data_IF_938876628372
#
_entry.id   IF_938876628372
#
_cell.length_a   1.000
_cell.length_b   1.000
_cell.length_c   1.000
_cell.angle_alpha   90.00
_cell.angle_beta   90.00
_cell.angle_gamma   90.00
#
_symmetry.space_group_name_H-M   'P 1'
#
loop_
_entity.id
_entity.type
_entity.pdbx_description
1 polymer ?
#
# COMPACT_ATOMS: atom_id res chain seq x y z
N UNK A 1 -6.35 -27.78 10.86
CA UNK A 1 -5.50 -27.13 11.04
C UNK A 1 -5.31 -25.99 10.95
N UNK A 2 -4.35 -25.67 11.54
CA UNK A 2 -4.06 -24.09 11.70
C UNK A 2 -3.78 -23.79 10.00
N UNK A 3 -4.05 -22.55 9.35
CA UNK A 3 -3.89 -21.86 8.21
C UNK A 3 -2.57 -21.27 8.38
N UNK A 4 -2.12 -20.38 7.68
CA UNK A 4 -0.97 -19.71 7.85
C UNK A 4 -0.85 -17.80 8.24
N UNK A 5 -0.58 -17.55 8.57
CA UNK A 5 0.18 -16.16 9.18
C UNK A 5 1.05 -15.13 8.51
N UNK A 6 0.78 -14.52 7.54
CA UNK A 6 1.84 -13.98 6.46
C UNK A 6 2.14 -12.00 7.21
N UNK A 7 3.22 -12.24 7.92
CA UNK A 7 3.63 -10.59 8.08
C UNK A 7 5.05 -10.56 7.92
N UNK A 8 5.13 -9.22 7.08
CA UNK A 8 5.99 -8.47 6.78
C UNK A 8 6.76 -7.92 7.24
N UNK A 9 8.66 -7.96 7.60
CA UNK A 9 9.24 -7.29 8.57
C UNK A 9 8.80 -6.43 9.06
N UNK A 10 8.51 -5.13 8.69
CA UNK A 10 8.44 -3.86 8.80
C UNK A 10 6.82 -3.85 9.17
N UNK A 11 5.88 -5.45 10.08
CA UNK A 11 5.01 -5.15 10.45
C UNK A 11 5.01 -5.39 12.29
N UNK A 12 5.01 -4.39 12.70
CA UNK A 12 5.19 -4.54 14.11
C UNK A 12 3.86 -4.95 14.97
N UNK A 13 3.43 -6.06 15.82
CA UNK A 13 2.67 -6.47 16.71
C UNK A 13 2.54 -5.97 17.88
N UNK A 14 1.77 -5.22 17.81
CA UNK A 14 1.38 -4.77 19.57
C UNK A 14 0.04 -5.10 20.27
N UNK A 15 -0.55 -6.31 19.82
CA UNK A 15 -1.24 -6.34 20.74
C UNK A 15 -1.50 -8.33 20.15
N UNK A 16 -2.57 -9.39 20.85
CA UNK A 16 -2.20 -10.36 20.62
C UNK A 16 -3.48 -10.71 19.17
N UNK A 17 -2.75 -11.17 18.15
CA UNK A 17 -3.85 -11.50 17.05
C UNK A 17 -4.88 -12.67 17.05
N UNK A 18 -4.71 -13.54 18.59
CA UNK A 18 -5.99 -14.69 18.31
C UNK A 18 -7.66 -14.06 17.85
N UNK A 19 -7.72 -13.02 18.25
CA UNK A 19 -9.11 -12.50 17.60
C UNK A 19 -8.83 -12.62 16.17
N UNK A 20 -7.85 -12.93 15.52
CA UNK A 20 -8.00 -13.34 13.83
C UNK A 20 -8.35 -14.56 13.48
N UNK A 21 -8.15 -15.15 14.47
CA UNK A 21 -8.65 -16.65 14.28
C UNK A 21 -9.74 -16.98 14.04
N UNK A 22 -11.06 -16.34 14.34
CA UNK A 22 -12.21 -16.26 13.94
C UNK A 22 -13.00 -16.21 12.37
N UNK A 23 -12.05 -16.24 12.12
CA UNK A 23 -12.18 -15.61 10.75
C UNK A 23 -11.03 -16.59 9.79
N UNK A 24 -12.18 -17.36 8.41
CA UNK A 24 -11.71 -17.93 7.02
C UNK A 24 -10.58 -17.75 6.80
N UNK A 25 -10.50 -16.26 6.70
CA UNK A 25 -9.80 -15.32 5.83
C UNK A 25 -9.45 -14.06 6.22
N UNK A 26 -8.50 -13.12 6.79
CA UNK A 26 -8.61 -11.96 7.28
C UNK A 26 -7.41 -11.14 6.77
N UNK A 27 -7.47 -9.72 6.54
CA UNK A 27 -6.50 -8.44 6.92
C UNK A 27 -7.54 -7.63 6.76
N UNK A 28 -7.09 -6.52 6.32
CA UNK A 28 -7.53 -4.73 6.59
C UNK A 28 -7.38 -4.12 5.39
N UNK A 29 -7.70 -2.96 5.71
CA UNK A 29 -7.42 -1.96 4.79
C UNK A 29 -6.30 -1.09 4.94
N UNK A 30 -5.60 -0.76 4.12
CA UNK A 30 -4.40 0.09 3.93
C UNK A 30 -4.63 1.74 3.86
N UNK A 31 -5.51 1.52 2.74
CA UNK A 31 -6.17 2.89 2.85
C UNK A 31 -7.76 2.91 2.22
N UNK A 32 -8.34 3.87 2.69
CA UNK A 32 -9.58 3.26 2.10
C UNK A 32 -10.31 2.77 0.35
N UNK A 33 -9.20 2.70 -0.20
CA UNK A 33 -9.21 2.42 -1.50
C UNK A 33 -8.42 0.78 -1.69
N UNK A 34 -7.48 0.05 -0.94
CA UNK A 34 -6.95 -0.54 -0.76
C UNK A 34 -6.87 -1.80 0.11
N UNK A 35 -6.14 -2.75 -0.55
CA UNK A 35 -5.56 -3.76 0.74
C UNK A 35 -4.61 -4.25 0.42
N UNK A 36 -4.06 -3.98 2.27
CA UNK A 36 -1.90 -4.58 2.17
C UNK A 36 -2.17 -5.51 2.14
N UNK A 37 -0.86 -5.72 2.42
CA UNK A 37 -0.35 -7.34 2.11
C UNK A 37 0.75 -7.05 3.57
N UNK A 38 0.47 -6.41 4.33
CA UNK A 38 1.17 -6.35 5.65
C UNK A 38 1.38 -6.98 6.12
N UNK A 39 -0.42 -7.59 6.95
CA UNK A 39 -0.43 -8.94 7.68
C UNK A 39 -1.62 -9.60 6.69
N UNK A 40 -1.87 -10.76 6.87
CA UNK A 40 -3.12 -12.01 6.06
C UNK A 40 -2.48 -12.74 7.03
N UNK A 41 -3.56 -13.48 6.86
CA UNK A 41 -3.99 -14.78 7.24
C UNK A 41 -5.38 -15.42 7.07
N UNK A 42 -4.88 -16.62 6.89
CA UNK A 42 -6.00 -17.79 6.32
C UNK A 42 -6.20 -18.96 7.32
N UNK A 43 -7.53 -19.57 6.68
CA UNK A 43 -7.32 -21.22 6.88
C UNK A 43 -6.49 -21.60 5.59
N UNK A 44 -5.64 -22.92 5.83
CA UNK A 44 -5.33 -23.90 4.25
C UNK A 44 -6.35 -24.51 3.38
N UNK A 45 -6.10 -23.73 2.54
CA UNK A 45 -6.85 -23.95 1.39
C UNK A 45 -7.81 -23.02 0.84
N UNK A 46 -8.21 -21.66 1.64
CA UNK A 46 -8.71 -21.14 1.53
C UNK A 46 -8.98 -20.22 0.07
N UNK A 47 -10.30 -20.54 -0.67
CA UNK A 47 -10.44 -20.24 -1.87
C UNK A 47 -10.21 -18.78 -2.60
N UNK A 48 -10.46 -17.76 -1.57
CA UNK A 48 -9.89 -16.76 -2.20
C UNK A 48 -8.35 -16.17 -2.09
N UNK A 49 -7.67 -17.07 -1.01
CA UNK A 49 -6.28 -17.25 -1.34
C UNK A 49 -5.47 -17.87 -2.59
N UNK A 50 -6.19 -18.88 -3.20
CA UNK A 50 -6.22 -19.48 -4.35
C UNK A 50 -6.07 -18.50 -5.40
N UNK A 51 -7.58 -17.92 -5.61
CA UNK A 51 -7.56 -16.69 -6.52
C UNK A 51 -6.45 -15.66 -6.34
N UNK A 52 -5.90 -15.36 -5.14
CA UNK A 52 -4.39 -14.43 -5.17
C UNK A 52 -3.53 -15.10 -6.14
N UNK A 53 -3.36 -16.31 -5.68
CA UNK A 53 -1.89 -16.91 -5.96
C UNK A 53 -2.15 -17.32 -7.73
N UNK A 54 -3.48 -17.62 -7.96
CA UNK A 54 -3.95 -17.92 -9.66
C UNK A 54 -3.36 -16.77 -10.56
N UNK A 55 -3.23 -15.85 -10.04
CA UNK A 55 -3.30 -14.36 -10.66
C UNK A 55 -1.64 -14.40 -11.09
N UNK A 56 -0.42 -14.52 -10.19
CA UNK A 56 0.85 -15.04 -10.38
C UNK A 56 0.98 -15.96 -11.58
N UNK A 57 -0.03 -17.11 -11.87
CA UNK A 57 0.91 -17.93 -12.78
C UNK A 57 0.77 -17.69 -13.67
N UNK A 58 0.27 -16.40 -14.59
CA UNK A 58 0.72 -15.81 -15.84
C UNK A 58 0.74 -14.27 -15.43
N UNK A 59 1.45 -13.70 -14.66
CA UNK A 59 1.73 -12.40 -14.59
C UNK A 59 3.35 -13.06 -14.16
N UNK A 60 4.31 -11.98 -15.33
CA UNK A 60 5.77 -11.75 -15.57
C UNK A 60 6.42 -10.33 -15.50
N UNK A 61 7.20 -10.38 -14.68
CA UNK A 61 7.84 -8.77 -14.66
C UNK A 61 8.51 -8.46 -15.21
N UNK A 62 8.88 -9.22 -16.79
CA UNK A 62 9.21 -8.45 -18.18
C UNK A 62 7.97 -8.96 -18.90
N UNK A 63 7.88 -7.91 -19.58
CA UNK A 63 6.53 -7.72 -20.11
C UNK A 63 7.17 -8.45 -22.03
N UNK A 64 6.27 -8.69 -23.04
CA UNK A 64 6.84 -9.35 -24.06
C UNK A 64 7.39 -7.84 -24.60
N UNK A 65 6.89 -6.98 -24.69
CA UNK A 65 7.03 -5.65 -25.27
C UNK A 65 8.65 -5.29 -24.35
N UNK A 66 9.20 -5.86 -24.18
CA UNK A 66 10.41 -5.57 -22.88
C UNK A 66 10.50 -4.58 -21.88
N UNK A 67 9.16 -3.94 -21.56
CA UNK A 67 8.57 -3.50 -20.60
C UNK A 67 8.87 -4.04 -19.22
N UNK A 68 8.68 -3.42 -18.21
CA UNK A 68 8.56 -4.10 -16.57
C UNK A 68 7.42 -3.92 -15.72
N UNK A 69 6.43 -4.91 -15.81
CA UNK A 69 5.63 -4.94 -14.94
C UNK A 69 5.25 -4.66 -13.41
N UNK A 70 5.45 -3.23 -13.38
CA UNK A 70 5.33 -3.13 -11.76
C UNK A 70 4.31 -2.35 -10.56
N UNK A 71 3.33 -3.63 -11.59
CA UNK A 71 1.92 -3.38 -10.79
C UNK A 71 2.36 -4.01 -9.29
N UNK A 72 1.90 -3.72 -8.46
CA UNK A 72 2.30 -3.96 -7.16
C UNK A 72 1.62 -4.67 -6.59
N UNK A 73 1.76 -6.08 -5.48
CA UNK A 73 0.90 -7.08 -4.92
C UNK A 73 -0.64 -6.22 -4.63
N UNK A 74 -0.29 -5.27 -3.27
CA UNK A 74 -1.62 -4.29 -3.42
C UNK A 74 -2.80 -3.83 -4.43
N UNK A 75 -2.29 -3.39 -5.49
CA UNK A 75 -2.93 -3.19 -6.58
C UNK A 75 -3.51 -4.65 -7.16
N UNK A 76 -2.89 -5.92 -7.31
CA UNK A 76 -3.51 -6.98 -7.96
C UNK A 76 -4.24 -7.66 -7.12
N UNK A 77 -4.17 -7.88 -5.22
CA UNK A 77 -5.39 -8.16 -4.48
C UNK A 77 -6.49 -7.60 -4.62
N UNK A 78 -6.24 -6.06 -4.74
CA UNK A 78 -7.37 -5.15 -4.48
C UNK A 78 -8.00 -5.40 -5.66
N UNK A 79 -7.41 -5.54 -6.93
CA UNK A 79 -8.73 -5.33 -8.29
C UNK A 79 -9.58 -7.12 -8.37
N UNK A 80 -8.50 -8.26 -7.59
CA UNK A 80 -9.36 -9.26 -7.99
C UNK A 80 -10.18 -9.19 -6.62
N UNK A 81 -10.68 -8.48 -5.36
CA UNK A 81 -11.67 -8.29 -4.74
C UNK A 81 -12.38 -7.29 -5.05
N UNK A 82 -12.10 -6.51 -5.85
CA UNK A 82 -13.44 -5.53 -6.88
C UNK A 82 -14.12 -6.07 -7.10
N UNK A 83 -13.77 -7.37 -7.97
CA UNK A 83 -14.47 -8.25 -9.27
C UNK A 83 -15.37 -9.24 -8.36
N UNK A 84 -15.29 -8.75 -7.03
CA UNK A 84 -15.96 -9.69 -6.19
C UNK A 84 -16.95 -9.02 -5.23
N UNK A 85 -17.25 -8.15 -5.45
CA UNK A 85 -17.94 -7.13 -4.86
C UNK A 85 -17.23 -5.95 -3.51
N UNK A 86 -16.03 -6.15 -3.25
CA UNK A 86 -15.11 -5.23 -2.74
C UNK A 86 -15.97 -3.64 -2.76
N UNK A 87 -16.05 -2.82 -1.80
CA UNK A 87 -16.33 -1.60 -1.57
C UNK A 87 -15.33 -0.71 -0.82
N UNK A 88 -14.83 0.28 -1.36
CA UNK A 88 -13.62 0.71 -0.75
C UNK A 88 -14.10 2.01 0.28
N UNK A 89 -14.40 2.06 1.11
CA UNK A 89 -15.18 2.57 2.43
C UNK A 89 -14.85 2.54 3.71
N UNK A 90 -13.33 2.06 4.42
CA UNK A 90 -13.20 1.51 5.43
C UNK A 90 -13.71 1.32 6.58
N UNK A 91 -14.69 -0.25 5.77
CA UNK A 91 -15.72 -0.47 6.79
C UNK A 91 -15.39 -2.23 6.91
N UNK A 92 -15.54 -2.64 7.50
CA UNK A 92 -15.25 -4.09 7.50
C UNK A 92 -16.36 -4.92 7.07
N UNK A 93 -15.99 -5.70 6.35
CA UNK A 93 -16.56 -6.16 5.20
C UNK A 93 -16.30 -8.12 5.14
N UNK A 94 -16.82 -8.68 4.38
CA UNK A 94 -16.17 -10.17 3.93
C UNK A 94 -16.49 -10.26 2.48
N UNK A 95 -15.84 -10.34 1.36
CA UNK A 95 -15.83 -11.02 0.80
C UNK A 95 -15.60 -12.15 -0.03
N UNK A 96 -16.74 -12.84 -0.12
CA UNK A 96 -16.80 -14.82 -0.01
C UNK A 96 -16.05 -15.06 1.47
N UNK A 97 -14.87 -15.69 1.52
CA UNK A 97 -14.43 -16.34 2.49
C UNK A 97 -13.14 -15.14 3.61
N UNK A 98 -13.21 -14.08 2.61
CA UNK A 98 -11.79 -13.15 3.42
C UNK A 98 -12.63 -11.68 3.73
N UNK A 99 -12.46 -11.64 4.94
CA UNK A 99 -12.86 -10.84 5.60
C UNK A 99 -12.21 -9.29 5.84
N UNK A 100 -12.69 -8.66 5.47
CA UNK A 100 -11.04 -6.94 5.64
C UNK A 100 -11.83 -6.19 6.90
N UNK A 101 -10.87 -6.03 7.45
CA UNK A 101 -11.03 -5.09 8.97
C UNK A 101 -10.77 -3.76 8.51
N UNK A 102 -11.32 -3.13 8.86
CA UNK A 102 -11.27 -1.36 9.19
C UNK A 102 -9.67 -0.92 9.03
N UNK A 103 -9.09 0.16 8.65
CA UNK A 103 -7.38 0.25 8.38
C UNK A 103 -6.81 0.82 10.37
N UNK A 104 -7.61 0.93 10.73
CA UNK A 104 -7.33 1.02 12.49
C UNK A 104 -7.12 -0.49 13.17
N UNK A 105 -7.25 -1.26 12.43
CA UNK A 105 -7.22 -2.70 13.19
C UNK A 105 -5.17 -2.92 12.98
N UNK A 106 -4.98 -3.13 11.40
CA UNK A 106 -3.81 -3.58 11.04
C UNK A 106 -2.66 -2.61 10.32
N UNK A 107 -3.02 -1.52 10.07
CA UNK A 107 -2.35 -0.54 9.18
C UNK A 107 -2.74 0.80 9.85
N UNK A 108 -2.60 1.02 10.90
CA UNK A 108 -3.08 2.70 11.32
C UNK A 108 -1.72 3.73 11.08
N UNK A 109 -0.85 2.97 10.40
CA UNK A 109 -0.16 4.34 9.86
C UNK A 109 -0.34 5.08 8.12
N UNK A 110 -0.65 5.87 8.13
CA UNK A 110 -0.83 6.60 6.69
C UNK A 110 0.32 6.52 5.95
N UNK A 111 0.61 6.03 4.47
CA UNK A 111 2.27 5.85 3.65
C UNK A 111 2.00 7.12 3.31
N UNK A 112 0.95 8.21 3.70
CA UNK A 112 1.48 9.67 2.70
C UNK A 112 1.61 10.78 4.13
N UNK A 113 1.23 10.52 4.92
CA UNK A 113 1.57 11.24 6.01
C UNK A 113 2.98 11.19 6.81
N UNK A 114 2.55 9.92 7.11
CA UNK A 114 3.75 9.34 8.08
C UNK A 114 2.77 9.30 9.34
N UNK A 115 1.81 9.44 9.63
CA UNK A 115 1.08 9.66 11.01
C UNK A 115 0.88 8.19 11.16
N UNK A 116 0.79 7.82 12.69
CA UNK A 116 -0.13 6.48 13.03
C UNK A 116 -1.44 6.96 14.28
N UNK A 117 -1.92 6.74 13.78
CA UNK A 117 -3.40 7.09 14.86
C UNK A 117 -3.89 5.26 15.41
N UNK A 118 -3.40 5.23 16.70
CA UNK A 118 -3.91 4.11 17.60
C UNK A 118 -5.07 3.78 18.25
N UNK A 119 -5.93 3.23 17.91
CA UNK A 119 -7.09 2.84 18.59
C UNK A 119 -6.95 1.52 19.74
N UNK A 120 -8.25 1.37 20.28
CA UNK A 120 -8.08 0.33 21.35
C UNK A 120 -8.36 -0.79 20.21
N UNK A 121 -8.34 -1.01 18.96
CA UNK A 121 -8.51 -1.64 17.90
C UNK A 121 -7.32 -2.45 17.41
N UNK A 122 -6.41 -1.66 17.41
CA UNK A 122 -5.18 -1.71 16.93
C UNK A 122 -4.40 -3.37 17.23
N UNK A 123 -4.04 -3.94 16.52
CA UNK A 123 -3.44 -5.16 16.57
C UNK A 123 -2.03 -5.26 15.66
N UNK A 124 -1.22 -4.39 15.03
CA UNK A 124 -0.59 -4.11 14.03
C UNK A 124 -0.09 -3.17 13.42
N UNK A 125 1.00 -2.83 13.39
CA UNK A 125 1.41 -0.83 12.44
C UNK A 125 2.47 -1.67 11.24
N UNK A 126 2.14 -1.44 10.76
CA UNK A 126 2.52 -1.22 9.41
C UNK A 126 3.47 -0.13 9.35
N UNK A 127 4.87 -0.38 9.38
CA UNK A 127 5.68 1.26 9.09
C UNK A 127 6.28 1.58 8.12
N UNK A 128 5.65 0.92 7.05
CA UNK A 128 6.24 1.06 5.42
C UNK A 128 7.77 1.30 5.14
N UNK A 129 8.60 0.47 5.92
CA UNK A 129 10.61 0.77 5.66
C UNK A 129 10.60 0.97 4.22
N UNK A 130 10.54 0.31 3.41
CA UNK A 130 10.30 0.04 1.83
C UNK A 130 11.39 -0.18 1.64
N UNK A 131 12.60 -0.87 2.35
CA UNK A 131 14.02 -1.18 2.38
C UNK A 131 14.32 -1.08 0.71
N UNK A 132 13.66 -1.59 -0.23
CA UNK A 132 13.54 -1.65 -1.68
C UNK A 132 13.80 -0.42 -2.64
N UNK A 133 13.39 1.05 -1.88
CA UNK A 133 13.61 1.58 -2.27
C UNK A 133 14.31 2.52 -2.05
N UNK A 134 14.86 3.40 -3.41
CA UNK A 134 16.11 4.44 -3.61
C UNK A 134 16.43 5.54 -2.66
N UNK A 135 17.58 5.93 -2.57
CA UNK A 135 17.32 7.03 -1.91
C UNK A 135 17.04 8.25 -1.92
N UNK A 136 16.56 8.54 -3.26
CA UNK A 136 15.71 9.75 -4.09
C UNK A 136 14.32 9.46 -3.32
N UNK A 137 13.89 7.97 -3.52
CA UNK A 137 12.64 7.80 -3.46
C UNK A 137 12.19 8.50 -1.67
N UNK A 138 12.92 7.67 -0.99
CA UNK A 138 12.92 7.92 0.50
C UNK A 138 12.94 9.99 0.82
N UNK A 139 13.90 10.44 0.25
CA UNK A 139 13.82 11.68 0.54
C UNK A 139 12.64 12.72 0.10
N UNK A 140 11.95 12.01 -1.22
CA UNK A 140 10.52 12.78 -2.15
C UNK A 140 10.02 12.43 -0.93
N UNK A 141 9.29 11.36 -0.26
CA UNK A 141 8.52 10.99 0.71
C UNK A 141 8.63 11.73 2.03
N UNK A 142 9.62 11.61 2.80
CA UNK A 142 10.20 12.61 3.51
C UNK A 142 9.56 13.83 3.36
N UNK A 143 10.35 14.78 2.29
CA UNK A 143 9.75 15.81 1.85
C UNK A 143 8.65 15.92 1.87
N UNK A 144 7.63 15.40 1.34
CA UNK A 144 5.94 15.48 0.94
C UNK A 144 5.23 15.26 2.34
N UNK A 145 6.02 14.76 3.30
CA UNK A 145 5.49 14.91 4.71
C UNK A 145 5.37 16.04 5.48
N UNK A 146 6.97 16.67 5.19
CA UNK A 146 7.20 18.03 5.61
C UNK A 146 6.44 19.12 4.74
N UNK A 147 6.14 18.79 3.96
CA UNK A 147 5.22 20.00 3.19
C UNK A 147 4.15 19.98 3.73
N UNK A 148 2.97 18.71 3.80
CA UNK A 148 1.46 18.48 4.29
C UNK A 148 1.96 19.22 5.27
N UNK A 149 2.74 18.85 6.72
CA UNK A 149 2.65 19.11 7.90
C UNK A 149 2.84 20.78 7.96
N UNK A 150 4.08 21.61 7.03
CA UNK A 150 3.99 22.91 7.20
C UNK A 150 3.79 23.77 6.53
N UNK A 151 2.67 23.03 5.50
CA UNK A 151 1.72 23.89 4.55
C UNK A 151 0.78 23.09 4.16
N UNK A 152 -0.37 22.96 4.95
CA UNK A 152 -1.67 22.36 4.59
C UNK A 152 -2.60 22.85 3.93
N UNK A 153 -2.02 24.16 3.53
CA UNK A 153 -3.14 24.92 2.83
C UNK A 153 -2.61 24.75 0.65
N UNK A 154 -1.57 23.90 0.75
CA UNK A 154 -1.18 23.57 -0.52
C UNK A 154 -2.14 22.11 -0.83
N UNK A 155 -2.66 22.45 -2.03
CA UNK A 155 -3.00 21.03 -2.34
C UNK A 155 -2.01 20.03 -2.64
N UNK A 156 -2.62 18.23 -1.54
CA UNK A 156 -1.85 17.65 -1.49
C UNK A 156 -1.58 16.85 -3.29
N UNK A 157 -1.67 16.62 -4.14
CA UNK A 157 -1.58 16.66 -5.20
C UNK A 157 0.12 17.75 -5.55
N UNK A 158 0.05 18.78 -5.47
CA UNK A 158 1.10 20.01 -5.56
C UNK A 158 2.23 19.73 -4.61
N UNK A 159 2.13 19.36 -3.53
CA UNK A 159 3.27 19.27 -2.50
C UNK A 159 3.93 17.81 -3.04
N UNK A 160 3.51 16.87 -3.65
CA UNK A 160 3.95 15.98 -4.02
C UNK A 160 4.69 16.03 -5.16
N UNK A 161 4.26 16.83 -5.92
CA UNK A 161 5.30 17.55 -7.23
C UNK A 161 6.08 18.34 -6.64
N UNK A 162 5.73 19.10 -6.26
CA UNK A 162 7.26 19.69 -5.34
C UNK A 162 8.32 18.85 -4.96
N UNK A 163 7.86 17.44 -4.10
CA UNK A 163 9.07 17.17 -3.56
C UNK A 163 9.31 16.85 -4.63
N UNK A 164 8.99 15.97 -5.57
CA UNK A 164 9.25 15.21 -6.88
C UNK A 164 10.31 15.98 -7.55
N UNK A 165 10.18 17.21 -7.89
CA UNK A 165 10.65 18.10 -8.45
C UNK A 165 12.06 18.45 -7.17
N UNK A 166 11.81 18.69 -6.29
CA UNK A 166 13.39 19.27 -5.02
C UNK A 166 13.93 17.52 -5.18
N UNK A 167 13.78 16.57 -5.00
CA UNK A 167 14.08 15.30 -5.08
C UNK A 167 15.02 15.20 -6.89
N UNK A 168 14.65 15.04 -7.62
CA UNK A 168 14.75 14.94 -9.07
C UNK A 168 16.47 16.14 -9.32
N UNK A 169 16.11 17.79 -8.26
CA UNK A 169 17.21 18.47 -8.89
C UNK A 169 18.11 17.88 -7.74
N UNK A 170 17.98 17.08 -6.46
CA UNK A 170 19.14 17.13 -6.21
C UNK A 170 20.01 16.04 -5.83
N UNK A 171 18.89 14.76 -6.49
CA UNK A 171 19.62 13.73 -7.05
C UNK A 171 20.17 13.43 -8.40
N UNK A 172 19.69 14.02 -9.46
CA UNK A 172 20.01 14.46 -11.27
C UNK A 172 19.91 15.58 -11.79
N UNK A 173 20.32 17.10 -10.90
CA UNK A 173 20.49 17.97 -11.35
C UNK A 173 19.45 18.90 -12.07
N UNK A 174 19.43 20.14 -12.20
CA UNK A 174 17.93 21.40 -12.24
C UNK A 174 17.55 20.77 -13.66
N UNK A 175 18.33 20.57 -14.41
CA UNK A 175 17.84 20.31 -16.08
C UNK A 175 17.21 19.22 -16.28
N UNK A 176 17.39 18.12 -15.74
CA UNK A 176 16.82 16.70 -15.77
C UNK A 176 15.48 17.12 -15.10
N UNK A 177 15.19 17.68 -13.80
CA UNK A 177 14.28 18.41 -12.94
C UNK A 177 13.47 18.54 -14.16
N UNK A 178 13.78 20.00 -14.80
CA UNK A 178 13.00 20.66 -15.39
C UNK A 178 12.43 20.11 -16.85
N UNK A 179 13.02 19.20 -17.92
CA UNK A 179 12.74 17.98 -18.64
C UNK A 179 11.79 17.20 -18.47
N UNK A 180 11.75 16.64 -17.02
CA UNK A 180 11.00 15.90 -16.87
C UNK A 180 9.48 16.37 -15.82
N UNK A 181 9.25 17.78 -15.49
CA UNK A 181 8.11 18.18 -15.23
C UNK A 181 7.37 18.47 -16.59
N UNK A 182 8.28 19.19 -17.37
CA UNK A 182 7.79 19.43 -18.98
C UNK A 182 7.49 18.22 -19.52
N UNK A 183 8.12 16.66 -19.70
CA UNK A 183 7.21 15.79 -20.43
C UNK A 183 5.95 15.83 -19.50
N UNK A 184 5.84 15.72 -18.00
CA UNK A 184 4.71 15.10 -17.33
C UNK A 184 3.10 15.98 -17.93
N UNK A 185 3.97 17.40 -18.11
CA UNK A 185 2.83 18.75 -18.19
C UNK A 185 2.23 18.20 -19.79
N UNK A 186 2.95 18.08 -20.52
CA UNK A 186 2.84 17.11 -21.98
C UNK A 186 1.64 16.09 -22.21
N UNK A 187 1.69 14.99 -21.52
CA UNK A 187 1.52 13.93 -21.12
C UNK A 187 -0.30 14.14 -20.37
N UNK A 188 -1.06 15.27 -20.23
CA UNK A 188 -1.83 15.63 -19.47
C UNK A 188 -2.46 16.42 -20.33
N UNK A 189 -2.57 16.96 -21.78
CA UNK A 189 -2.89 17.38 -22.45
C UNK A 189 -3.17 16.48 -23.32
#
# INVERSE_FOLDING_TARGET
GLGDVYKRQDVEVIAPLDSLLQYHAVSGFETEHSIPTGLMACEKGNPMFTEFLNEYKTAHFLLPDSSLDQTTNVVRITNICLKYGFIPNNQKQTIRTFTLLPQDYLCPKSFETGKTELTKNTLTIHHFNGSWRSEQEVYQTELSRKLIDYFPFIPHILQVHIAAFVAETKFNGLIRAICRTATWVKKKK
#
